data_IF_220543192269
#
_entry.id   IF_220543192269
#
_cell.length_a   1.000
_cell.length_b   1.000
_cell.length_c   1.000
_cell.angle_alpha   90.00
_cell.angle_beta   90.00
_cell.angle_gamma   90.00
#
_symmetry.space_group_name_H-M   'P 1'
#
loop_
_entity.id
_entity.type
_entity.pdbx_description
1 polymer ?
#
# COMPACT_ATOMS: atom_id res chain seq x y z
N UNK A 1 -0.06 18.01 -10.05
CA UNK A 1 0.69 17.26 -10.80
C UNK A 1 2.03 16.74 -10.69
N UNK A 2 2.19 15.17 -10.56
CA UNK A 2 3.47 14.73 -9.96
C UNK A 2 3.76 13.43 -11.22
N UNK A 3 5.06 14.10 -12.19
CA UNK A 3 5.42 13.19 -12.85
C UNK A 3 6.26 12.21 -12.65
N UNK A 4 6.78 11.11 -13.82
CA UNK A 4 7.58 10.20 -13.02
C UNK A 4 8.96 10.59 -12.89
N UNK A 5 9.46 9.79 -11.69
CA UNK A 5 10.80 9.72 -11.38
C UNK A 5 10.95 9.70 -9.39
N UNK A 6 11.62 9.81 -9.25
CA UNK A 6 12.26 9.72 -7.49
C UNK A 6 11.63 10.53 -6.69
N UNK A 7 11.61 10.55 -5.87
CA UNK A 7 10.96 11.95 -4.67
C UNK A 7 11.61 11.69 -3.53
N UNK A 8 12.36 12.47 -2.90
CA UNK A 8 12.57 12.33 -1.39
C UNK A 8 12.18 13.33 -0.74
N UNK A 9 10.97 12.73 0.52
CA UNK A 9 10.23 14.12 1.14
C UNK A 9 10.39 13.45 2.62
N UNK A 10 10.57 14.98 3.69
CA UNK A 10 10.59 14.75 4.96
C UNK A 10 8.79 14.17 5.42
N UNK A 11 8.16 15.12 4.96
CA UNK A 11 6.54 14.88 5.27
C UNK A 11 5.88 15.33 4.21
N UNK A 12 4.79 14.55 3.93
CA UNK A 12 3.36 15.11 2.75
C UNK A 12 1.98 15.44 3.84
N UNK A 13 1.63 16.42 3.53
CA UNK A 13 0.64 16.41 4.36
C UNK A 13 -0.61 17.58 3.10
N UNK A 14 -1.70 16.55 2.98
CA UNK A 14 -2.68 17.48 1.84
C UNK A 14 -3.69 17.04 2.29
N UNK A 15 -4.48 18.43 2.31
CA UNK A 15 -6.23 18.31 2.71
C UNK A 15 -6.92 19.39 2.37
N UNK A 16 -7.79 19.79 2.83
CA UNK A 16 -9.14 20.45 2.20
C UNK A 16 -9.56 20.18 0.70
N UNK A 17 -9.04 20.46 0.31
CA UNK A 17 -10.10 20.23 -1.45
C UNK A 17 -8.66 19.91 -2.53
N UNK A 18 -7.50 19.42 -1.87
CA UNK A 18 -6.39 19.79 -2.17
C UNK A 18 -6.30 18.12 -3.51
N UNK A 19 -5.80 18.48 -4.37
CA UNK A 19 -5.96 17.22 -5.72
C UNK A 19 -4.51 17.00 -5.88
N UNK A 20 -4.27 15.75 -6.33
CA UNK A 20 -2.90 14.90 -6.76
C UNK A 20 -3.30 14.47 -7.66
N UNK A 21 -2.37 14.25 -9.34
CA UNK A 21 -2.88 13.66 -10.13
C UNK A 21 -0.87 12.43 -10.87
N UNK A 22 -1.16 11.40 -10.36
CA UNK A 22 0.68 10.96 -10.91
C UNK A 22 0.33 10.23 -12.21
N UNK A 23 1.36 10.91 -12.90
CA UNK A 23 1.13 11.01 -14.48
C UNK A 23 1.74 9.96 -15.33
N UNK A 24 3.13 9.27 -14.45
CA UNK A 24 4.06 8.54 -14.53
C UNK A 24 4.55 7.31 -13.66
N UNK A 25 5.69 6.77 -13.59
CA UNK A 25 6.19 6.11 -12.89
C UNK A 25 6.68 6.56 -11.57
N UNK A 26 6.19 6.96 -10.19
CA UNK A 26 6.81 7.84 -9.36
C UNK A 26 7.18 6.62 -8.08
N UNK A 27 8.29 7.06 -7.53
CA UNK A 27 8.91 6.19 -6.51
C UNK A 27 9.17 7.74 -5.40
N UNK A 28 7.74 7.49 -4.21
CA UNK A 28 8.19 8.24 -3.10
C UNK A 28 8.74 7.64 -2.19
N UNK A 29 9.54 8.14 -1.68
CA UNK A 29 10.30 8.27 0.28
C UNK A 29 10.13 9.25 0.93
N UNK A 30 9.51 8.75 1.82
CA UNK A 30 8.92 9.54 2.65
C UNK A 30 9.37 9.21 4.03
N UNK A 31 10.25 10.29 4.56
CA UNK A 31 10.48 9.85 6.29
C UNK A 31 9.78 9.97 7.27
N UNK A 32 8.79 10.82 7.63
CA UNK A 32 7.81 11.25 7.98
C UNK A 32 7.07 10.88 7.91
N UNK A 33 5.90 11.60 8.23
CA UNK A 33 4.61 11.05 7.90
C UNK A 33 4.11 11.26 6.69
N UNK A 34 2.50 10.94 5.85
CA UNK A 34 1.87 10.86 4.70
C UNK A 34 0.38 10.85 5.09
N UNK A 35 -0.20 12.17 4.75
CA UNK A 35 -1.37 12.51 5.09
C UNK A 35 -1.72 13.16 4.46
N UNK A 36 -3.40 12.22 3.76
CA UNK A 36 -4.46 12.93 3.36
C UNK A 36 -5.96 13.00 3.44
N UNK A 37 -6.52 14.21 4.40
CA UNK A 37 -7.72 14.74 5.05
C UNK A 37 -8.45 15.12 4.19
N UNK A 38 -9.89 15.48 4.80
CA UNK A 38 -10.85 16.82 4.10
C UNK A 38 -11.20 15.55 2.76
N UNK A 39 -11.02 16.19 1.70
CA UNK A 39 -11.85 16.14 0.94
C UNK A 39 -10.53 15.97 -0.22
N UNK A 40 -9.17 15.48 0.40
CA UNK A 40 -7.90 15.84 -0.18
C UNK A 40 -8.45 14.71 -1.53
N UNK A 41 -7.71 14.13 -2.34
CA UNK A 41 -7.48 13.38 -3.37
C UNK A 41 -6.20 12.48 -4.02
N UNK A 42 -6.13 11.58 -4.37
CA UNK A 42 -5.14 11.05 -5.17
C UNK A 42 -5.43 10.50 -5.97
N UNK A 43 -4.82 10.59 -7.29
CA UNK A 43 -5.16 9.65 -8.63
C UNK A 43 -4.11 9.01 -9.22
N UNK A 44 -3.82 7.75 -9.42
CA UNK A 44 -3.22 7.34 -10.30
C UNK A 44 -3.92 7.01 -11.85
N UNK A 45 -2.98 7.96 -12.76
CA UNK A 45 -3.16 8.21 -14.05
C UNK A 45 -3.36 6.75 -14.58
N UNK A 46 -4.08 6.45 -15.83
CA UNK A 46 -4.10 4.83 -16.39
C UNK A 46 -2.69 5.22 -17.26
N UNK A 47 -1.80 4.03 -16.90
CA UNK A 47 -0.44 3.59 -17.32
C UNK A 47 0.51 4.53 -16.37
N UNK A 48 -0.16 4.70 -15.40
CA UNK A 48 0.71 5.52 -14.25
C UNK A 48 1.26 4.33 -13.09
N UNK A 49 2.31 4.27 -12.48
CA UNK A 49 2.35 3.96 -10.92
C UNK A 49 2.93 4.59 -10.10
N UNK A 50 2.91 4.13 -8.62
CA UNK A 50 2.76 4.83 -7.54
C UNK A 50 3.74 4.15 -6.64
N UNK A 51 5.09 4.03 -6.07
CA UNK A 51 5.66 3.46 -5.21
C UNK A 51 6.03 4.07 -3.85
N UNK A 52 5.82 3.47 -2.94
CA UNK A 52 5.98 4.85 -1.62
C UNK A 52 6.35 3.78 -0.25
N UNK A 53 7.41 4.47 -0.10
CA UNK A 53 8.17 3.57 0.87
C UNK A 53 8.09 5.10 2.34
N UNK A 54 7.83 4.58 3.16
CA UNK A 54 7.31 5.30 3.80
C UNK A 54 7.92 4.78 5.50
N UNK A 55 8.53 5.52 6.59
CA UNK A 55 9.41 5.35 7.53
C UNK A 55 8.43 5.96 8.84
N UNK A 56 7.50 7.34 8.51
CA UNK A 56 6.64 7.72 9.61
C UNK A 56 5.08 6.61 9.08
N UNK A 57 3.64 7.05 9.81
CA UNK A 57 2.37 6.76 9.73
C UNK A 57 2.16 7.67 8.32
N UNK A 58 1.57 6.17 7.64
CA UNK A 58 0.34 6.47 6.31
C UNK A 58 -1.12 6.87 6.81
N UNK A 59 -1.73 7.75 6.62
CA UNK A 59 -3.12 8.09 7.05
C UNK A 59 -3.33 8.99 5.56
N UNK A 60 -4.05 7.39 4.58
CA UNK A 60 -5.00 8.56 3.56
C UNK A 60 -6.63 8.13 3.62
N UNK A 61 -6.98 9.24 4.13
CA UNK A 61 -8.05 9.94 4.19
C UNK A 61 -9.25 10.14 3.23
N UNK A 62 -10.24 10.81 3.40
CA UNK A 62 -10.55 12.16 2.73
C UNK A 62 -11.84 11.46 1.52
N UNK A 63 -10.98 11.53 0.29
CA UNK A 63 -11.42 10.87 -0.83
C UNK A 63 -10.45 9.63 -1.31
N UNK A 64 -9.56 9.65 -0.60
CA UNK A 64 -8.87 8.39 -0.63
C UNK A 64 -7.79 8.39 -1.99
N UNK A 65 -7.35 7.51 -2.42
CA UNK A 65 -6.59 7.38 -3.56
C UNK A 65 -7.00 6.08 -4.32
N UNK A 66 -7.55 6.62 -6.06
CA UNK A 66 -8.05 6.23 -6.73
C UNK A 66 -7.18 5.56 -7.83
N UNK A 67 -6.60 4.27 -7.96
CA UNK A 67 -5.78 3.91 -8.67
C UNK A 67 -6.88 3.55 -9.94
N UNK A 68 -6.56 3.98 -11.06
CA UNK A 68 -7.82 4.43 -11.78
C UNK A 68 -7.46 2.80 -13.01
N UNK A 69 -6.28 2.49 -13.30
CA UNK A 69 -6.56 0.90 -13.82
C UNK A 69 -7.07 -0.13 -13.50
N UNK A 70 -6.88 -0.24 -11.46
CA UNK A 70 -7.30 -1.02 -10.80
C UNK A 70 -6.57 -2.24 -10.97
N UNK A 71 -5.11 -1.73 -11.34
CA UNK A 71 -4.41 -3.28 -11.35
C UNK A 71 -3.32 -2.81 -9.26
N UNK A 72 -3.65 -3.60 -9.07
CA UNK A 72 -2.75 -3.45 -7.76
C UNK A 72 -1.16 -3.60 -7.57
N UNK A 73 0.07 -3.99 -8.69
CA UNK A 73 1.05 -3.30 -9.25
C UNK A 73 1.63 -2.09 -9.31
N UNK A 74 0.36 -1.28 -9.93
CA UNK A 74 0.13 0.22 -10.11
C UNK A 74 0.34 0.86 -8.98
N UNK A 75 -0.22 0.22 -7.61
CA UNK A 75 0.18 1.09 -6.16
C UNK A 75 0.58 -0.07 -5.01
N UNK A 76 2.11 0.49 -5.07
CA UNK A 76 3.17 -0.36 -3.92
C UNK A 76 3.27 0.31 -2.82
N UNK A 77 2.56 0.19 -1.75
CA UNK A 77 3.08 0.86 -0.39
C UNK A 77 4.10 -0.42 0.57
N UNK A 78 5.11 0.28 1.18
CA UNK A 78 6.05 -0.26 1.62
C UNK A 78 6.66 0.89 3.03
N UNK A 79 6.24 0.05 4.30
CA UNK A 79 6.09 0.51 5.60
C UNK A 79 7.66 0.04 5.93
N UNK A 80 8.56 0.60 5.83
CA UNK A 80 9.98 0.55 6.50
C UNK A 80 10.08 0.75 7.70
N UNK A 81 9.62 1.06 8.38
CA UNK A 81 9.60 1.20 10.50
C UNK A 81 10.27 -0.01 10.41
N UNK A 82 11.36 -0.81 11.67
CA UNK A 82 11.49 -1.39 12.03
C UNK A 82 11.21 -1.94 13.29
N UNK A 83 10.71 -0.91 13.82
CA UNK A 83 10.12 -1.39 15.34
C UNK A 83 8.34 -2.24 15.18
N UNK A 84 8.17 -3.44 15.46
CA UNK A 84 6.84 -3.93 15.32
C UNK A 84 5.95 -3.36 16.22
N UNK A 85 4.82 -2.83 15.40
CA UNK A 85 3.52 -2.37 15.70
C UNK A 85 3.91 -0.62 15.72
N UNK A 86 5.16 -0.28 15.24
CA UNK A 86 5.67 1.17 15.97
C UNK A 86 5.17 1.92 14.50
N UNK A 87 4.21 1.20 13.60
CA UNK A 87 3.91 2.06 12.11
C UNK A 87 2.44 1.96 11.99
N UNK A 88 1.63 2.87 11.98
CA UNK A 88 0.24 2.16 10.80
C UNK A 88 0.23 3.09 9.94
N UNK A 89 -0.33 2.28 9.07
CA UNK A 89 -0.47 2.17 8.08
C UNK A 89 -2.30 2.13 7.58
N UNK A 90 -2.95 3.71 7.29
CA UNK A 90 -4.57 3.68 7.16
C UNK A 90 -4.67 4.33 5.68
N UNK A 91 -4.86 2.93 4.65
CA UNK A 91 -5.38 3.50 3.55
C UNK A 91 -6.82 3.13 3.08
N UNK A 92 -6.98 4.59 2.54
CA UNK A 92 -8.65 4.35 1.94
C UNK A 92 -8.58 4.59 0.39
N UNK A 93 -9.66 4.14 -0.25
CA UNK A 93 -9.64 3.55 -1.69
C UNK A 93 -10.85 4.40 -1.95
N UNK A 94 -11.15 5.55 -2.81
CA UNK A 94 -12.25 6.19 -3.72
C UNK A 94 -13.36 4.88 -4.27
N UNK A 95 -13.99 4.25 -3.65
CA UNK A 95 -14.85 3.08 -4.35
C UNK A 95 -13.70 2.35 -4.60
N UNK A 96 -13.14 1.40 -5.14
CA UNK A 96 -12.04 0.45 -5.15
C UNK A 96 -10.72 1.06 -4.94
N UNK A 97 -10.23 0.20 -4.08
CA UNK A 97 -8.80 0.12 -3.65
C UNK A 97 -8.04 -0.94 -4.13
N UNK A 98 -6.87 -0.85 -5.17
CA UNK A 98 -6.42 -1.38 -5.68
C UNK A 98 -5.02 -1.04 -5.30
N UNK A 99 -4.17 -1.98 -4.43
CA UNK A 99 -2.88 -2.28 -4.21
C UNK A 99 -2.34 -3.28 -3.40
N UNK A 100 -0.68 -3.26 -3.53
CA UNK A 100 -0.04 -4.11 -3.12
C UNK A 100 0.74 -3.12 -1.46
N UNK A 101 0.56 -3.87 -0.45
CA UNK A 101 1.20 -3.45 0.93
C UNK A 101 1.73 -4.21 1.58
N UNK A 102 3.08 -4.11 1.95
CA UNK A 102 4.05 -4.73 2.42
C UNK A 102 4.67 -4.18 3.23
N UNK A 103 4.47 -4.01 4.87
CA UNK A 103 4.43 -3.43 5.95
C UNK A 103 4.47 -4.43 7.18
N UNK A 104 5.52 -5.77 7.43
CA UNK A 104 5.83 -6.18 7.78
C UNK A 104 5.44 -5.99 10.12
N UNK A 105 6.40 -4.91 10.30
CA UNK A 105 6.11 -4.15 11.34
C UNK A 105 4.93 -3.23 11.93
N UNK A 106 4.28 -2.97 10.83
CA UNK A 106 2.98 -2.10 10.71
C UNK A 106 1.52 -2.58 11.37
N UNK A 107 0.90 -1.82 12.00
CA UNK A 107 -0.58 -1.92 11.29
C UNK A 107 -1.23 -1.11 10.50
N UNK A 108 -1.45 -2.75 9.79
CA UNK A 108 -2.22 -2.30 8.60
C UNK A 108 -4.06 -2.15 8.51
N UNK A 109 -4.14 -1.28 8.27
CA UNK A 109 -6.02 -0.72 7.84
C UNK A 109 -6.67 -0.70 6.51
N UNK A 110 -7.06 -1.14 5.61
CA UNK A 110 -7.04 -1.07 4.74
C UNK A 110 -8.79 -0.64 4.08
N UNK A 111 -9.55 0.09 3.56
CA UNK A 111 -10.65 0.41 3.35
C UNK A 111 -11.45 0.48 2.19
N UNK A 112 -12.08 0.02 1.34
CA UNK A 112 -12.90 0.58 0.28
C UNK A 112 -13.59 1.41 0.46
N UNK A 113 -13.90 2.11 -1.08
CA UNK A 113 -14.83 3.52 -0.32
C UNK A 113 -16.31 3.02 -0.77
N UNK A 114 -17.26 3.65 -0.35
CA UNK A 114 -18.58 3.54 -0.50
C UNK A 114 -19.73 2.33 0.17
N UNK A 115 -20.71 2.23 -0.30
CA UNK A 115 -21.28 1.06 0.55
C UNK A 115 -20.81 -0.27 0.27
N UNK A 116 -20.50 -0.59 -0.55
CA UNK A 116 -19.67 -2.31 -1.04
C UNK A 116 -17.95 -1.77 -1.26
N UNK A 117 -17.35 -0.99 -0.48
CA UNK A 117 -16.33 -0.77 -1.34
C UNK A 117 -15.35 -2.64 -1.38
N UNK A 118 -14.71 -2.26 -1.88
CA UNK A 118 -13.56 -3.52 -2.45
C UNK A 118 -12.13 -2.81 -2.52
N UNK A 119 -11.58 -3.98 -1.87
CA UNK A 119 -10.20 -4.14 -1.42
C UNK A 119 -9.41 -5.47 -2.86
N UNK A 120 -8.91 -4.65 -3.45
CA UNK A 120 -8.00 -5.77 -4.62
C UNK A 120 -6.07 -5.37 -3.82
N UNK A 121 -6.05 -7.13 -4.19
CA UNK A 121 -4.66 -7.23 -4.13
C UNK A 121 -3.62 -8.05 -2.71
N UNK A 122 -2.46 -7.48 -2.06
CA UNK A 122 -2.00 -7.83 -1.03
C UNK A 122 -2.13 -7.08 0.05
N UNK A 123 -1.78 -8.00 1.10
CA UNK A 123 -1.41 -7.31 2.64
C UNK A 123 -0.39 -8.07 3.05
N UNK A 124 0.98 -7.41 3.46
CA UNK A 124 1.43 -7.61 4.70
C UNK A 124 1.64 -6.70 5.75
N UNK A 125 1.69 -7.39 6.64
CA UNK A 125 1.40 -6.17 8.27
C UNK A 125 1.63 -6.91 9.21
N UNK A 126 2.32 -6.18 10.39
CA UNK A 126 2.61 -6.80 11.81
C UNK A 126 0.51 -7.65 12.54
N UNK A 127 -0.29 -6.19 12.16
CA UNK A 127 -1.69 -6.51 12.01
C UNK A 127 -2.49 -6.27 10.93
N UNK A 128 -3.12 -6.84 10.44
CA UNK A 128 -4.32 -6.49 9.46
C UNK A 128 -5.57 -6.26 9.44
N UNK A 129 -6.10 -5.08 9.01
CA UNK A 129 -7.25 -4.99 9.20
C UNK A 129 -7.99 -3.96 8.19
N UNK A 130 -9.47 -4.72 8.03
CA UNK A 130 -10.15 -4.51 6.83
C UNK A 130 -11.49 -3.81 7.27
N UNK A 131 -11.42 -2.99 7.51
CA UNK A 131 -12.87 -1.90 7.78
C UNK A 131 -13.71 -1.34 7.14
N UNK A 132 -15.20 -1.20 7.76
CA UNK A 132 -16.20 -0.98 6.91
C UNK A 132 -16.70 -1.79 6.25
N UNK A 133 -17.78 -1.80 5.10
CA UNK A 133 -18.20 -2.92 4.10
C UNK A 133 -17.43 -3.34 3.61
N UNK A 134 -16.39 -3.33 3.84
CA UNK A 134 -15.06 -4.01 2.70
C UNK A 134 -15.15 -5.22 2.78
N UNK A 135 -14.79 -5.48 1.02
CA UNK A 135 -14.35 -7.36 0.89
C UNK A 135 -13.36 -7.20 0.12
N UNK A 136 -12.23 -8.04 0.47
CA UNK A 136 -11.25 -8.01 0.52
C UNK A 136 -11.01 -9.24 -0.80
N UNK A 137 -9.79 -9.48 -1.85
CA UNK A 137 -9.81 -10.19 -2.74
C UNK A 137 -8.40 -9.88 -3.40
N UNK A 138 -7.42 -11.14 -2.78
CA UNK A 138 -6.74 -11.32 -3.53
C UNK A 138 -5.99 -11.25 -5.00
N UNK A 139 -5.61 -10.30 -5.71
CA UNK A 139 -4.82 -10.65 -6.83
C UNK A 139 -3.55 -11.95 -6.91
N UNK A 140 -4.09 -12.47 -7.85
CA UNK A 140 -2.95 -13.88 -8.15
C UNK A 140 -1.81 -13.53 -9.10
N UNK A 141 -2.08 -12.48 -10.01
CA UNK A 141 -1.28 -12.28 -10.75
C UNK A 141 -0.14 -11.29 -9.94
N UNK A 142 -0.14 -11.12 -8.82
CA UNK A 142 0.96 -10.36 -7.53
C UNK A 142 1.79 -11.36 -7.44
N UNK A 143 1.47 -12.81 -7.79
CA UNK A 143 2.45 -14.26 -7.16
C UNK A 143 3.50 -13.56 -8.71
N UNK A 144 3.12 -13.25 -9.53
CA UNK A 144 4.03 -13.15 -10.69
C UNK A 144 5.03 -12.13 -10.78
N UNK A 145 4.36 -10.44 -9.99
CA UNK A 145 5.06 -9.70 -10.31
C UNK A 145 6.36 -9.53 -9.13
N UNK A 146 8.03 -9.55 -10.17
CA UNK A 146 9.37 -9.34 -9.88
C UNK A 146 9.29 -8.32 -9.44
N UNK A 147 9.76 -7.27 -7.96
CA UNK A 147 10.10 -6.25 -8.41
C UNK A 147 11.47 -6.07 -8.42
N UNK A 148 11.67 -4.71 -9.41
CA UNK A 148 13.26 -4.91 -10.35
C UNK A 148 13.92 -4.81 -9.77
N UNK A 149 13.50 -4.29 -8.72
CA UNK A 149 14.94 -3.15 -7.37
C UNK A 149 15.83 -4.48 -6.34
N UNK A 150 15.35 -5.43 -6.99
CA UNK A 150 16.15 -6.70 -6.16
C UNK A 150 16.48 -7.07 -4.74
N UNK A 151 15.67 -6.05 -4.15
CA UNK A 151 15.66 -6.24 -3.15
C UNK A 151 14.26 -7.01 -2.06
N UNK A 152 13.69 -7.23 -2.63
CA UNK A 152 12.83 -7.86 -2.15
C UNK A 152 11.83 -9.07 -2.82
N UNK A 153 12.14 -10.23 -3.20
CA UNK A 153 10.87 -11.16 -3.71
C UNK A 153 10.01 -12.09 -2.89
N UNK A 154 8.69 -11.60 -3.27
CA UNK A 154 7.79 -12.67 -2.73
C UNK A 154 7.89 -13.76 -3.20
N UNK A 155 8.57 -14.84 -2.24
CA UNK A 155 8.43 -15.96 -2.90
C UNK A 155 7.21 -17.02 -2.62
N UNK A 156 6.30 -16.38 -1.82
CA UNK A 156 5.00 -17.44 -1.82
C UNK A 156 4.02 -16.79 -1.12
N UNK A 157 2.95 -16.37 -1.86
CA UNK A 157 1.65 -16.53 -0.98
C UNK A 157 1.02 -17.74 -0.50
N UNK A 158 0.25 -16.87 0.60
CA UNK A 158 -0.31 -18.38 1.75
C UNK A 158 -1.80 -17.74 1.82
N UNK A 159 -2.63 -18.40 1.15
CA UNK A 159 -3.56 -18.16 1.48
C UNK A 159 -4.48 -18.99 2.77
N UNK A 160 -4.44 -17.73 3.92
CA UNK A 160 -4.96 -18.29 5.31
C UNK A 160 -6.04 -18.67 5.27
N UNK A 161 -7.11 -18.95 4.69
CA UNK A 161 -8.36 -19.16 4.08
C UNK A 161 -8.62 -20.88 5.44
N UNK A 162 -7.63 -21.65 5.46
CA UNK A 162 -7.72 -22.52 6.07
C UNK A 162 -6.24 -23.38 6.97
N UNK A 163 -5.86 -22.77 7.46
CA UNK A 163 -4.63 -22.79 7.91
C UNK A 163 -4.90 -23.26 9.65
N UNK A 164 -4.71 -24.05 10.53
CA UNK A 164 -5.07 -24.63 11.48
C UNK A 164 -3.38 -24.33 11.90
N UNK A 165 -3.19 -23.71 12.83
CA UNK A 165 -1.55 -22.98 13.40
C UNK A 165 -0.88 -24.57 13.45
N UNK A 166 -0.43 -25.05 12.82
CA UNK A 166 0.73 -25.45 13.03
C UNK A 166 2.22 -24.81 12.45
N UNK A 167 3.36 -24.45 13.16
CA UNK A 167 4.35 -23.61 13.59
C UNK A 167 4.64 -23.48 12.08
N UNK A 168 4.56 -22.15 11.05
CA UNK A 168 5.27 -22.22 9.96
C UNK A 168 6.10 -21.58 10.63
N UNK A 169 7.53 -22.08 10.37
CA UNK A 169 9.05 -21.48 10.33
C UNK A 169 9.20 -20.63 9.10
N UNK A 170 9.13 -19.54 9.11
CA UNK A 170 9.43 -18.31 8.51
C UNK A 170 11.42 -18.67 8.09
N UNK A 171 11.39 -19.09 7.01
CA UNK A 171 13.12 -19.15 7.25
C UNK A 171 13.32 -17.62 5.88
N UNK A 172 13.73 -16.63 6.56
CA UNK A 172 14.10 -15.61 6.10
C UNK A 172 15.64 -15.97 5.66
N UNK A 173 15.89 -16.07 4.07
CA UNK A 173 17.20 -16.22 3.58
C UNK A 173 17.42 -14.60 3.04
N UNK A 174 18.79 -14.53 4.61
CA UNK A 174 19.67 -13.69 4.72
C UNK A 174 20.61 -13.73 3.64
N UNK A 175 20.81 -12.62 2.23
CA UNK A 175 21.61 -12.52 1.51
C UNK A 175 22.11 -11.21 1.99
N UNK A 176 22.83 -11.28 2.75
CA UNK A 176 24.12 -10.42 2.51
C UNK A 176 25.78 -10.50 2.00
N UNK A 177 25.95 -9.50 1.41
CA UNK A 177 27.53 -10.28 0.77
C UNK A 177 28.48 -9.28 1.92
#
# INVERSE_FOLDING_TARGET
EVSGGEYLIDSWSLSGKGAVTITGDVTLVVKGDLSLSGKASMTIAPYASLKIYAEGDVSIGGNGILNSSQKPEQLLVFGTNTTEGGQTLKIHGNGYLSAAVYAPNAVVELKGGGNSGRVYGAVVGYDAKLTGNSHFSYDEALGDYEMADGLYSVIKWVDLTNVTFETAQFSIAKYFP
#
